data_IF_843671542389
#
_entry.id   IF_843671542389
#
_cell.length_a   1.000
_cell.length_b   1.000
_cell.length_c   1.000
_cell.angle_alpha   90.00
_cell.angle_beta   90.00
_cell.angle_gamma   90.00
#
_symmetry.space_group_name_H-M   'P 1'
#
loop_
_entity.id
_entity.type
_entity.pdbx_description
1 polymer ?
#
# COMPACT_ATOMS: atom_id res chain seq x y z
N UNK A 1 20.64 3.70 -17.57
CA UNK A 1 19.49 2.50 -17.97
C UNK A 1 18.85 2.26 -16.46
N UNK A 2 17.84 2.20 -16.71
CA UNK A 2 16.76 1.63 -15.62
C UNK A 2 16.77 0.95 -14.69
N UNK A 3 17.61 0.29 -13.79
CA UNK A 3 17.16 -1.02 -13.07
C UNK A 3 16.28 -0.96 -11.99
N UNK A 4 15.43 -2.53 -11.92
CA UNK A 4 14.52 -2.38 -10.71
C UNK A 4 15.16 -2.94 -9.44
N UNK A 5 15.13 -2.01 -8.30
CA UNK A 5 15.68 -2.45 -7.00
C UNK A 5 14.95 -3.13 -6.42
N UNK A 6 15.33 -4.14 -5.31
CA UNK A 6 14.86 -4.83 -4.50
C UNK A 6 13.92 -3.94 -3.60
N UNK A 7 12.98 -4.52 -3.22
CA UNK A 7 11.58 -4.03 -2.28
C UNK A 7 12.51 -4.52 -0.94
N UNK A 8 12.29 -4.08 0.33
CA UNK A 8 12.73 -3.89 1.29
C UNK A 8 11.49 -4.12 2.08
N UNK A 9 11.05 -5.30 2.07
CA UNK A 9 9.85 -6.04 2.62
C UNK A 9 9.89 -5.80 3.86
N UNK A 10 10.47 -6.17 5.00
CA UNK A 10 10.80 -6.48 6.01
C UNK A 10 10.66 -4.95 7.17
N UNK A 11 11.10 -4.17 6.21
CA UNK A 11 11.24 -2.65 6.45
C UNK A 11 10.04 -2.05 6.87
N UNK A 12 9.20 -2.31 5.33
CA UNK A 12 7.91 -1.82 4.93
C UNK A 12 6.87 -2.45 6.16
N UNK A 13 7.12 -3.92 6.48
CA UNK A 13 6.21 -4.71 7.19
C UNK A 13 6.27 -4.32 8.78
N UNK A 14 7.79 -3.79 9.11
CA UNK A 14 8.23 -3.61 10.63
C UNK A 14 7.60 -1.86 10.38
N UNK A 15 7.16 -0.97 9.57
CA UNK A 15 6.81 0.42 10.01
C UNK A 15 5.47 0.29 9.87
N UNK A 16 4.39 -0.97 9.15
CA UNK A 16 3.37 -1.13 9.24
C UNK A 16 2.77 -1.56 11.16
N UNK A 17 3.54 -2.65 11.30
CA UNK A 17 3.48 -3.05 12.55
C UNK A 17 3.38 -1.76 13.59
N UNK A 18 4.67 -1.05 13.63
CA UNK A 18 5.01 0.04 14.59
C UNK A 18 3.87 1.36 14.56
N UNK A 19 3.30 1.71 13.68
CA UNK A 19 2.12 2.66 13.49
C UNK A 19 1.26 2.36 12.98
N UNK A 20 0.33 0.96 12.82
CA UNK A 20 -0.87 0.42 12.83
C UNK A 20 -1.75 1.24 13.63
N UNK A 21 -1.46 1.82 14.88
CA UNK A 21 -2.43 1.94 15.90
C UNK A 21 -2.14 3.32 16.28
N UNK A 22 -1.12 4.45 15.81
CA UNK A 22 -0.76 5.27 15.66
C UNK A 22 -0.83 6.41 14.72
N UNK A 23 0.10 7.36 14.31
CA UNK A 23 -0.04 8.23 13.20
C UNK A 23 1.70 8.70 13.58
N UNK A 24 2.58 8.44 12.24
CA UNK A 24 3.56 9.28 12.43
C UNK A 24 3.39 10.79 12.13
N UNK A 25 4.32 11.64 13.06
CA UNK A 25 4.16 12.63 12.60
C UNK A 25 4.48 13.76 11.67
N UNK A 26 4.96 12.84 10.94
CA UNK A 26 5.82 13.80 9.56
C UNK A 26 4.41 13.46 8.42
N UNK A 27 3.86 12.53 8.64
CA UNK A 27 2.62 12.76 7.55
C UNK A 27 1.06 13.31 8.35
N UNK A 28 0.50 14.40 7.44
CA UNK A 28 -0.72 14.60 7.95
C UNK A 28 -2.00 13.32 7.86
N UNK A 29 -2.52 13.26 9.53
CA UNK A 29 -3.68 12.38 9.01
C UNK A 29 -4.86 12.54 8.42
N UNK A 30 -5.38 11.74 7.62
CA UNK A 30 -6.04 12.28 6.64
C UNK A 30 -7.54 11.65 6.78
N UNK A 31 -7.39 10.80 8.43
CA UNK A 31 -8.83 10.01 8.89
C UNK A 31 -10.06 10.82 8.73
N UNK A 32 -10.40 11.92 9.05
CA UNK A 32 -10.99 12.78 9.15
C UNK A 32 -11.53 13.90 7.50
N UNK A 33 -10.78 13.76 6.52
CA UNK A 33 -11.03 14.13 5.50
C UNK A 33 -10.38 12.79 4.29
N UNK A 34 -11.72 11.77 4.33
CA UNK A 34 -11.61 10.67 3.14
C UNK A 34 -11.13 9.38 3.71
N UNK A 35 -10.19 9.77 4.65
CA UNK A 35 -9.84 8.13 5.37
C UNK A 35 -8.54 8.14 5.06
N UNK A 36 -7.32 7.33 5.69
CA UNK A 36 -5.89 7.48 6.13
C UNK A 36 -5.28 5.80 5.64
N UNK A 37 -6.42 5.11 5.28
CA UNK A 37 -5.49 3.37 4.90
C UNK A 37 -4.82 4.33 3.47
N UNK A 38 -4.60 4.48 2.29
CA UNK A 38 -4.13 5.21 1.84
C UNK A 38 -2.85 5.94 1.83
N UNK A 39 -3.01 6.75 2.77
CA UNK A 39 -2.01 7.63 3.07
C UNK A 39 -1.04 6.39 3.78
N UNK A 40 -1.44 5.74 4.45
CA UNK A 40 -0.51 4.36 5.60
C UNK A 40 0.02 3.71 4.65
N UNK A 41 -0.47 2.79 3.77
CA UNK A 41 0.06 2.44 2.62
C UNK A 41 1.27 2.66 2.31
N UNK A 42 1.02 3.99 1.63
CA UNK A 42 2.09 4.81 0.61
C UNK A 42 3.36 5.01 1.72
N UNK A 43 3.04 5.31 3.10
CA UNK A 43 4.37 5.46 4.20
C UNK A 43 5.13 4.05 4.11
N UNK A 44 4.50 3.03 4.36
CA UNK A 44 4.53 1.62 4.57
C UNK A 44 5.96 1.23 3.44
N UNK A 45 5.26 1.57 1.86
CA UNK A 45 5.99 1.05 1.04
C UNK A 45 7.45 2.13 0.89
N UNK A 46 6.80 3.74 0.96
CA UNK A 46 8.09 4.19 1.12
C UNK A 46 9.13 3.71 2.02
N UNK A 47 8.73 3.39 3.71
CA UNK A 47 9.41 2.69 4.30
C UNK A 47 10.48 1.86 3.75
N UNK A 48 10.05 1.14 2.48
CA UNK A 48 10.85 0.01 2.43
C UNK A 48 11.67 -0.13 1.06
N UNK A 49 11.50 1.57 0.37
CA UNK A 49 12.01 1.88 -0.46
C UNK A 49 12.43 3.02 -0.86
N UNK A 50 12.60 4.10 0.13
CA UNK A 50 13.23 5.65 0.20
C UNK A 50 13.33 6.49 -0.79
N UNK A 51 12.26 6.10 -1.61
CA UNK A 51 12.48 7.07 -2.91
C UNK A 51 10.87 7.47 -3.38
N UNK A 52 10.90 8.68 -4.15
CA UNK A 52 9.23 9.58 -4.10
C UNK A 52 9.24 9.18 -5.82
N UNK A 53 7.89 9.72 -6.41
CA UNK A 53 7.74 10.07 -8.33
C UNK A 53 7.51 11.16 -7.81
N UNK A 54 8.13 12.51 -7.98
CA UNK A 54 7.85 14.27 -8.04
C UNK A 54 6.82 14.81 -9.09
N UNK A 55 6.64 13.59 -9.96
CA UNK A 55 5.93 14.18 -11.65
C UNK A 55 4.62 14.90 -10.67
N UNK A 56 4.48 16.08 -10.82
CA UNK A 56 2.94 16.55 -11.00
C UNK A 56 1.87 15.96 -11.00
N UNK A 57 0.75 15.84 -10.01
CA UNK A 57 0.05 14.81 -10.43
C UNK A 57 -0.31 13.73 -10.44
N UNK A 58 0.61 13.32 -11.24
CA UNK A 58 0.90 11.97 -11.98
C UNK A 58 2.07 10.88 -10.91
N UNK A 59 2.60 11.65 -10.13
CA UNK A 59 3.60 11.10 -9.58
C UNK A 59 3.33 10.27 -8.12
N UNK A 60 3.70 10.03 -7.12
CA UNK A 60 3.47 9.32 -5.98
C UNK A 60 4.73 9.70 -4.83
N UNK A 61 3.99 10.87 -4.00
CA UNK A 61 5.03 11.76 -2.95
C UNK A 61 4.30 12.13 -2.22
N UNK A 62 4.98 13.12 -1.28
CA UNK A 62 4.05 13.23 -0.29
C UNK A 62 5.48 14.47 0.44
N UNK A 63 4.73 15.97 0.06
CA UNK A 63 5.45 16.75 0.68
C UNK A 63 5.13 17.65 2.13
N UNK A 64 3.42 17.71 1.91
CA UNK A 64 2.97 18.21 3.03
C UNK A 64 1.43 18.22 3.08
N UNK A 65 0.69 18.32 3.64
CA UNK A 65 -0.78 17.76 3.72
C UNK A 65 -1.46 18.32 2.60
N UNK A 66 -1.01 19.45 2.10
CA UNK A 66 -1.84 19.82 1.04
C UNK A 66 -0.47 19.89 -0.31
N UNK A 67 0.24 19.56 -0.50
CA UNK A 67 1.43 19.22 -1.34
C UNK A 67 1.48 17.16 -1.41
N UNK A 68 1.01 16.89 -2.30
CA UNK A 68 0.96 15.48 -2.14
C UNK A 68 0.27 14.95 -3.60
N UNK A 69 0.85 13.79 -4.29
CA UNK A 69 0.11 13.38 -5.36
C UNK A 69 -1.12 12.30 -4.80
N UNK A 70 -1.92 12.48 -5.93
CA UNK A 70 -2.85 11.88 -5.35
C UNK A 70 -2.88 9.90 -5.20
N UNK A 71 -2.24 9.55 -5.87
CA UNK A 71 -1.45 8.23 -5.90
C UNK A 71 -1.27 8.01 -4.31
N UNK A 72 -0.76 8.96 -3.77
CA UNK A 72 -0.39 8.90 -2.31
C UNK A 72 -1.11 8.42 -1.43
N UNK A 73 -2.35 9.12 -1.46
CA UNK A 73 -3.62 8.86 -0.60
C UNK A 73 -5.14 8.34 -0.79
N UNK A 74 -4.76 8.11 -2.12
CA UNK A 74 -6.69 7.78 -3.16
C UNK A 74 -6.22 6.31 -3.55
N UNK A 75 -7.16 5.29 -3.09
CA UNK A 75 -7.21 3.99 -3.18
C UNK A 75 -6.93 3.46 -5.00
N UNK A 76 -7.71 3.99 -5.83
CA UNK A 76 -7.73 3.58 -7.01
C UNK A 76 -6.61 4.38 -7.30
N UNK A 77 -6.10 5.86 -7.02
CA UNK A 77 -4.55 6.28 -7.78
C UNK A 77 -3.59 5.92 -7.32
N UNK A 78 -3.56 5.07 -6.26
CA UNK A 78 -2.27 4.27 -6.00
C UNK A 78 -2.20 2.56 -7.07
N UNK A 79 -2.88 2.46 -7.14
CA UNK A 79 -3.32 1.22 -8.21
C UNK A 79 -2.70 1.71 -9.71
N UNK A 80 -3.11 2.94 -10.13
CA UNK A 80 -2.76 3.24 -11.06
C UNK A 80 -1.41 3.95 -11.34
N UNK A 81 -0.79 4.23 -10.39
CA UNK A 81 0.36 4.95 -10.55
C UNK A 81 1.66 3.30 -10.28
N UNK A 82 1.17 2.65 -9.20
CA UNK A 82 1.98 1.27 -9.40
C UNK A 82 1.80 0.59 -10.58
N UNK A 83 1.21 0.45 -11.11
CA UNK A 83 0.54 -0.58 -12.44
C UNK A 83 0.88 0.22 -14.13
N UNK A 84 1.79 1.56 -13.79
CA UNK A 84 1.98 2.57 -14.90
C UNK A 84 3.08 1.49 -15.90
N UNK A 85 3.24 2.09 -16.93
CA UNK A 85 3.30 1.18 -18.26
C UNK A 85 5.43 1.42 -18.28
N UNK A 86 5.31 2.81 -18.07
CA UNK A 86 6.56 3.15 -18.38
C UNK A 86 7.55 3.36 -16.84
N UNK A 87 8.99 2.80 -16.78
CA UNK A 87 9.75 2.98 -15.63
C UNK A 87 10.15 4.12 -15.36
N UNK A 88 9.37 4.60 -13.91
CA UNK A 88 10.00 5.82 -13.30
C UNK A 88 10.33 6.30 -11.68
N UNK A 89 10.75 6.96 -11.07
CA UNK A 89 11.02 6.84 -9.68
C UNK A 89 9.72 5.97 -9.10
N UNK A 90 10.14 5.39 -8.05
CA UNK A 90 9.03 4.90 -7.51
C UNK A 90 8.52 3.34 -7.73
N UNK A 91 7.70 2.86 -6.70
CA UNK A 91 7.54 1.34 -6.90
C UNK A 91 6.55 1.26 -8.14
N UNK A 92 6.96 -0.33 -8.53
CA UNK A 92 5.95 -0.67 -9.19
C UNK A 92 5.37 -2.18 -8.46
N UNK A 93 4.21 -2.85 -8.95
CA UNK A 93 3.43 -3.94 -8.55
C UNK A 93 2.76 -4.54 -9.73
N UNK A 94 2.88 -5.72 -9.71
CA UNK A 94 1.95 -6.20 -10.74
C UNK A 94 0.62 -7.26 -9.82
N UNK A 95 -0.33 -6.87 -10.63
CA UNK A 95 -1.49 -7.02 -10.11
C UNK A 95 -2.39 -8.70 -10.26
N UNK A 96 -2.61 -9.56 -9.07
CA UNK A 96 -2.91 -10.44 -8.48
C UNK A 96 -4.35 -10.89 -7.92
N UNK A 97 -4.62 -12.02 -8.47
CA UNK A 97 -5.53 -12.73 -7.64
C UNK A 97 -5.56 -13.68 -6.92
N UNK A 98 -4.29 -14.04 -7.16
CA UNK A 98 -3.34 -15.33 -6.08
C UNK A 98 -3.24 -14.59 -4.62
N UNK A 99 -3.97 -15.29 -3.84
CA UNK A 99 -3.47 -14.72 -2.51
C UNK A 99 -2.14 -14.94 -1.60
N UNK A 100 -1.46 -16.80 -2.65
CA UNK A 100 -0.26 -17.09 -2.17
C UNK A 100 0.94 -16.37 -2.56
N UNK A 101 0.26 -15.18 -4.14
CA UNK A 101 1.78 -14.98 -3.51
C UNK A 101 2.16 -13.28 -3.20
N UNK A 102 0.95 -13.08 -2.20
CA UNK A 102 1.08 -11.94 -1.45
C UNK A 102 1.93 -12.16 -0.36
N UNK A 103 3.10 -10.84 -0.03
CA UNK A 103 3.95 -11.09 0.73
C UNK A 103 4.34 -9.76 1.47
N UNK A 104 4.70 -9.65 3.04
CA UNK A 104 4.89 -8.91 3.58
C UNK A 104 5.17 -7.79 3.00
N UNK A 105 4.54 -6.16 3.50
CA UNK A 105 4.83 -5.23 2.38
C UNK A 105 3.95 -4.94 1.21
N UNK A 106 3.12 -6.05 0.74
CA UNK A 106 2.42 -6.07 -0.35
C UNK A 106 1.28 -5.17 0.07
N UNK A 107 0.25 -4.69 -0.77
CA UNK A 107 -1.26 -4.11 -0.24
C UNK A 107 -2.07 -4.93 -0.99
N UNK A 108 -3.46 -5.19 -0.30
CA UNK A 108 -4.47 -5.51 -0.97
C UNK A 108 -5.37 -4.78 -0.57
N UNK A 109 -6.09 -4.60 -1.98
CA UNK A 109 -7.36 -3.74 -2.01
C UNK A 109 -8.32 -4.11 -1.50
N UNK A 110 -9.50 -3.94 -1.11
CA UNK A 110 -10.84 -4.44 -1.21
C UNK A 110 -11.86 -3.46 -1.57
N UNK A 111 -12.98 -4.26 -1.85
CA UNK A 111 -14.01 -3.64 -2.18
C UNK A 111 -15.27 -4.32 -1.42
N UNK A 112 -16.00 -3.28 -0.48
CA UNK A 112 -16.82 -3.71 0.13
C UNK A 112 -18.09 -3.65 -0.27
N UNK A 113 -18.64 -2.61 -0.95
CA UNK A 113 -19.74 -2.38 -1.54
C UNK A 113 -19.58 -1.85 -3.47
N UNK A 114 -20.22 -1.85 -3.89
CA UNK A 114 -20.10 -1.27 -5.21
C UNK A 114 -18.86 -1.99 -6.61
N UNK A 115 -18.42 -1.15 -7.22
CA UNK A 115 -17.50 -1.57 -8.17
C UNK A 115 -16.28 -1.20 -8.25
N UNK A 116 -15.73 0.28 -6.75
CA UNK A 116 -14.56 0.56 -6.68
C UNK A 116 -13.56 0.56 -5.34
N UNK A 117 -12.73 -0.07 -5.57
CA UNK A 117 -11.45 -0.54 -4.75
C UNK A 117 -11.51 0.67 -3.31
N UNK A 118 -12.22 0.46 -2.02
CA UNK A 118 -11.85 1.20 -1.11
C UNK A 118 -11.18 1.34 0.16
N UNK A 119 -10.08 0.26 0.38
CA UNK A 119 -9.74 0.36 1.01
C UNK A 119 -7.67 -0.91 0.82
N UNK A 120 -7.04 -0.07 1.57
CA UNK A 120 -6.06 -0.32 1.14
C UNK A 120 -4.80 -1.11 2.26
N UNK A 121 -5.15 -2.33 2.82
CA UNK A 121 -4.52 -2.93 4.14
C UNK A 121 -3.29 -3.28 3.72
N UNK A 122 -2.51 -3.53 4.57
CA UNK A 122 -0.65 -3.38 4.24
C UNK A 122 -0.50 -4.91 5.21
N UNK A 123 -0.10 -5.94 3.75
CA UNK A 123 0.30 -6.99 4.42
C UNK A 123 1.41 -7.00 5.64
N UNK A 124 1.50 -7.59 6.44
CA UNK A 124 2.79 -7.53 7.54
C UNK A 124 3.26 -9.43 7.65
N UNK A 125 2.19 -10.24 7.29
CA UNK A 125 2.84 -11.43 7.78
C UNK A 125 1.66 -12.72 6.85
N UNK A 126 2.43 -14.08 6.82
CA UNK A 126 1.33 -14.50 5.80
C UNK A 126 1.66 -16.07 5.88
N UNK A 127 1.34 -17.37 5.91
CA UNK A 127 1.47 -18.29 6.72
C UNK A 127 2.00 -19.12 4.87
N UNK A 128 1.78 -18.57 3.56
CA UNK A 128 2.27 -18.92 2.36
C UNK A 128 0.86 -19.76 1.86
N UNK A 129 -0.50 -20.13 2.90
CA UNK A 129 -1.20 -20.72 1.82
C UNK A 129 -2.27 -20.66 1.06
N UNK A 130 -2.31 -19.37 0.76
CA UNK A 130 -2.94 -18.52 0.04
C UNK A 130 -4.95 -18.75 0.57
N UNK A 131 -4.83 -18.79 2.02
CA UNK A 131 -5.99 -18.75 2.44
C UNK A 131 -5.97 -17.64 3.17
N UNK A 132 -7.27 -17.02 3.24
CA UNK A 132 -7.14 -15.01 3.57
C UNK A 132 -6.99 -15.35 5.25
N UNK A 133 -7.38 -16.56 5.94
CA UNK A 133 -6.92 -16.39 7.36
C UNK A 133 -5.92 -16.58 8.00
N UNK A 134 -4.75 -17.10 6.79
CA UNK A 134 -3.51 -16.86 6.85
C UNK A 134 -3.06 -15.96 6.40
N UNK A 135 -3.38 -14.79 6.05
CA UNK A 135 -2.42 -13.34 5.96
C UNK A 135 -2.96 -12.26 7.17
N UNK A 136 -2.37 -11.97 7.57
CA UNK A 136 -2.14 -10.64 8.56
C UNK A 136 -1.83 -9.76 8.31
N UNK A 137 -3.31 -8.44 8.37
CA UNK A 137 -2.88 -6.57 7.72
C UNK A 137 -2.94 -6.20 8.82
N UNK A 138 -2.16 -4.86 8.51
CA UNK A 138 -2.04 -3.77 9.12
C UNK A 138 -2.81 -2.57 8.43
N UNK A 139 -3.67 -1.32 8.97
CA UNK A 139 -3.97 -0.61 8.22
C UNK A 139 -4.73 0.62 9.09
N UNK A 140 -5.25 1.87 8.38
CA UNK A 140 -5.45 2.74 9.11
C UNK A 140 -7.12 2.78 8.33
N UNK A 141 -7.74 3.77 8.82
CA UNK A 141 -9.39 3.38 8.44
C UNK A 141 -10.03 2.40 9.34
N UNK A 142 -10.12 2.03 10.37
CA UNK A 142 -10.04 1.34 11.37
C UNK A 142 -9.16 0.21 11.58
N UNK A 143 -8.38 1.09 12.59
CA UNK A 143 -7.37 0.75 12.94
C UNK A 143 -7.14 -0.95 13.09
N UNK A 144 -6.19 -1.28 12.55
CA UNK A 144 -5.72 -2.72 12.44
C UNK A 144 -4.79 -2.83 12.50
N UNK A 145 -3.89 -4.24 13.18
CA UNK A 145 -3.02 -4.63 13.42
C UNK A 145 -2.88 -6.09 13.18
N UNK A 146 -2.12 -7.11 12.72
CA UNK A 146 -2.32 -8.56 12.96
C UNK A 146 -3.57 -9.22 12.58
N UNK A 147 -4.80 -8.06 12.18
CA UNK A 147 -5.85 -8.73 11.78
C UNK A 147 -5.46 -9.44 10.50
N UNK A 148 -6.59 -10.92 10.77
CA UNK A 148 -6.69 -11.72 9.28
C UNK A 148 -7.48 -11.18 8.24
N UNK A 149 -7.05 -11.83 6.93
CA UNK A 149 -7.62 -11.13 5.98
C UNK A 149 -9.17 -11.02 5.66
N UNK A 150 -9.09 -12.55 6.10
CA UNK A 150 -10.61 -13.38 6.38
C UNK A 150 -11.49 -12.63 7.21
N UNK A 151 -10.87 -11.80 8.05
CA UNK A 151 -12.19 -11.04 8.93
C UNK A 151 -12.60 -9.68 8.38
N UNK A 152 -12.45 -9.17 7.64
CA UNK A 152 -13.05 -8.30 6.16
C UNK A 152 -13.93 -9.25 5.69
N UNK A 153 -15.24 -8.49 5.31
CA UNK A 153 -16.61 -8.72 4.55
C UNK A 153 -16.53 -8.09 3.33
N UNK A 154 -15.72 -8.42 2.28
CA UNK A 154 -15.12 -7.91 1.27
C UNK A 154 -16.17 -8.52 0.26
N UNK A 155 -16.50 -7.86 -1.16
CA UNK A 155 -16.98 -8.65 -2.17
C UNK A 155 -15.85 -9.06 -3.37
N UNK A 156 -15.06 -8.62 -3.11
CA UNK A 156 -13.99 -8.47 -4.69
C UNK A 156 -12.55 -7.93 -3.81
N UNK A 157 -11.22 -8.41 -3.90
CA UNK A 157 -10.19 -8.25 -3.38
C UNK A 157 -9.15 -8.09 -4.95
N UNK A 158 -8.08 -7.13 -4.37
CA UNK A 158 -6.76 -7.80 -5.54
C UNK A 158 -5.62 -7.35 -4.60
N UNK A 159 -4.75 -8.28 -5.20
CA UNK A 159 -3.40 -8.14 -4.87
C UNK A 159 -2.07 -6.98 -5.88
N UNK A 160 -2.13 -6.25 -4.68
CA UNK A 160 -0.89 -5.55 -5.50
C UNK A 160 0.34 -5.98 -4.98
N UNK A 161 1.14 -6.54 -5.46
CA UNK A 161 2.07 -7.25 -5.19
C UNK A 161 3.50 -6.48 -5.79
N UNK A 162 4.42 -5.80 -4.68
CA UNK A 162 5.64 -5.06 -5.24
C UNK A 162 6.12 -5.86 -5.76
N UNK A 163 7.25 -5.20 -7.04
CA UNK A 163 7.98 -6.21 -7.53
C UNK A 163 9.62 -5.60 -7.03
N UNK A 164 9.55 -4.24 -6.59
CA UNK A 164 10.55 -3.27 -6.82
C UNK A 164 10.02 -2.16 -6.57
N UNK A 165 11.46 -1.24 -6.58
CA UNK A 165 11.48 0.21 -7.51
C UNK A 165 12.35 0.89 -8.39
N UNK A 166 11.99 1.82 -8.90
CA UNK A 166 13.14 2.28 -9.64
C UNK A 166 13.38 4.06 -9.03
N UNK A 167 14.65 4.05 -9.85
CA UNK A 167 15.69 5.95 -9.27
C UNK A 167 15.77 6.00 -10.24
N UNK A 168 16.34 7.68 -10.23
CA UNK A 168 16.31 8.39 -11.26
C UNK A 168 16.88 7.57 -12.16
#
# INVERSE_FOLDING_TARGET
KVALQPYRREEAAAYARYWAYGRNPDFYDYERIGGDCTNFASQCIYAGIGVMNYTPTFGWYYISADDKAPAWTGVVFLHNFLVRPEPSPGPVCEVTQELEKAEPGDVIQLIFEGNVFQHSPVVINTDGSGNPSGIQVAAHSYDANCRPLSSYEYRQYRVLHILGYYTD
#
